data_IF_186340695741
#
_entry.id   IF_186340695741
#
_cell.length_a   1.000
_cell.length_b   1.000
_cell.length_c   1.000
_cell.angle_alpha   90.00
_cell.angle_beta   90.00
_cell.angle_gamma   90.00
#
_symmetry.space_group_name_H-M   'P 1'
#
loop_
_entity.id
_entity.type
_entity.pdbx_description
1 polymer ?
#
# COMPACT_ATOMS: atom_id res chain seq x y z
N UNK A 1 -13.83 -6.20 -4.93
CA UNK A 1 -12.34 -6.81 -5.27
C UNK A 1 -11.63 -7.03 -3.50
N UNK A 2 -10.65 -7.62 -3.81
CA UNK A 2 -9.60 -7.58 -2.93
C UNK A 2 -8.93 -6.07 -3.30
N UNK A 3 -8.45 -5.70 -3.97
CA UNK A 3 -7.99 -4.42 -4.62
C UNK A 3 -8.03 -3.36 -3.88
N UNK A 4 -6.63 -2.58 -3.51
CA UNK A 4 -6.07 -1.24 -2.88
C UNK A 4 -6.70 -0.59 -3.73
N UNK A 5 -7.31 0.86 -3.17
CA UNK A 5 -7.92 2.05 -4.17
C UNK A 5 -8.38 3.25 -3.24
N UNK A 6 -8.16 4.23 -4.18
CA UNK A 6 -8.14 5.43 -3.55
C UNK A 6 -9.64 6.03 -3.26
N UNK A 7 -10.55 6.47 -2.14
CA UNK A 7 -11.48 6.44 -2.12
C UNK A 7 -11.40 8.15 -1.27
N UNK A 8 -12.69 8.52 -0.78
CA UNK A 8 -13.02 9.96 -0.32
C UNK A 8 -12.31 9.48 0.80
N UNK A 9 -12.15 10.31 1.77
CA UNK A 9 -12.36 10.12 3.30
C UNK A 9 -13.50 10.15 4.25
N UNK A 10 -13.60 8.68 4.70
CA UNK A 10 -14.70 8.18 5.50
C UNK A 10 -14.25 9.32 6.65
N UNK A 11 -15.21 9.00 7.73
CA UNK A 11 -14.62 9.29 9.29
C UNK A 11 -14.06 8.47 9.84
N UNK A 12 -14.26 8.40 11.14
CA UNK A 12 -12.88 7.57 12.18
C UNK A 12 -14.08 6.19 12.41
N UNK A 13 -15.10 6.07 12.02
CA UNK A 13 -16.10 4.74 11.73
C UNK A 13 -15.74 3.81 10.74
N UNK A 14 -15.54 4.54 9.52
CA UNK A 14 -14.89 3.80 8.40
C UNK A 14 -14.06 2.75 8.40
N UNK A 15 -13.76 1.46 9.04
CA UNK A 15 -13.53 0.69 9.23
C UNK A 15 -12.14 0.45 8.03
N UNK A 16 -12.84 0.00 7.04
CA UNK A 16 -12.01 -0.20 5.73
C UNK A 16 -11.11 0.59 5.04
N UNK A 17 -10.94 2.09 6.06
CA UNK A 17 -10.03 3.02 5.45
C UNK A 17 -9.02 3.06 6.72
N UNK A 18 -9.26 2.21 7.77
CA UNK A 18 -8.17 2.30 8.80
C UNK A 18 -6.75 1.07 8.81
N UNK A 19 -5.84 1.31 9.31
CA UNK A 19 -4.63 0.93 8.76
C UNK A 19 -3.41 1.12 9.90
N UNK A 20 -2.92 -0.28 10.33
CA UNK A 20 -1.37 0.12 11.36
C UNK A 20 -0.42 -0.22 10.16
N UNK A 21 1.06 0.23 10.76
CA UNK A 21 1.97 -0.29 10.38
C UNK A 21 2.79 -0.33 11.78
N UNK A 22 3.39 -1.95 11.30
CA UNK A 22 4.18 -2.80 11.86
C UNK A 22 5.33 -2.78 11.36
N UNK A 23 6.21 -1.45 12.12
CA UNK A 23 7.14 -1.40 11.79
C UNK A 23 8.69 -2.66 12.38
N UNK A 24 7.87 -3.11 12.61
CA UNK A 24 9.15 -4.50 13.70
C UNK A 24 8.85 -5.61 12.23
N UNK A 25 7.86 -5.59 12.15
CA UNK A 25 7.03 -6.91 11.01
C UNK A 25 7.75 -6.18 9.41
N UNK A 26 7.83 -4.95 9.48
CA UNK A 26 8.01 -3.88 8.24
C UNK A 26 6.47 -4.54 7.46
N UNK A 27 5.61 -4.14 8.27
CA UNK A 27 3.89 -4.15 7.07
C UNK A 27 3.22 -3.27 7.68
N UNK A 28 2.24 -3.51 6.70
CA UNK A 28 1.08 -2.72 6.81
C UNK A 28 -0.15 -3.25 6.46
N UNK A 29 -1.41 -3.42 7.88
CA UNK A 29 -1.96 -4.02 7.55
C UNK A 29 -3.29 -3.42 8.16
N UNK A 30 -4.91 -4.54 8.37
CA UNK A 30 -5.93 -3.92 8.91
C UNK A 30 -6.34 -4.19 9.90
N UNK A 31 -6.88 -3.62 10.81
CA UNK A 31 -7.13 -4.76 12.08
C UNK A 31 -7.87 -6.07 12.25
N UNK A 32 -8.03 -6.29 11.03
CA UNK A 32 -8.91 -7.38 10.71
C UNK A 32 -8.07 -8.49 10.44
N UNK A 33 -6.71 -8.64 10.44
CA UNK A 33 -5.35 -9.45 9.88
C UNK A 33 -5.06 -9.48 8.69
N UNK A 34 -5.68 -8.56 7.73
CA UNK A 34 -5.06 -8.37 6.42
C UNK A 34 -4.08 -7.77 5.96
N UNK A 35 -3.02 -8.07 5.76
CA UNK A 35 -1.75 -7.18 5.05
C UNK A 35 -1.92 -7.12 3.62
N UNK A 36 -1.10 -5.57 3.11
CA UNK A 36 -1.11 -4.91 1.70
C UNK A 36 -0.03 -5.91 1.14
N UNK A 37 -0.48 -6.60 0.15
CA UNK A 37 0.39 -7.53 -0.82
C UNK A 37 0.44 -6.71 -2.27
N UNK A 38 1.51 -7.52 -2.74
CA UNK A 38 1.58 -7.49 -4.04
C UNK A 38 2.19 -8.86 -4.42
N UNK A 39 1.59 -10.17 -5.56
CA UNK A 39 2.00 -11.34 -5.78
C UNK A 39 3.09 -10.69 -6.72
N UNK A 40 2.70 -9.54 -7.52
CA UNK A 40 3.65 -9.21 -8.57
C UNK A 40 4.47 -7.85 -8.25
N UNK A 41 5.01 -8.31 -6.80
CA UNK A 41 6.00 -6.91 -5.87
C UNK A 41 7.37 -6.83 -6.82
N UNK A 42 7.97 -7.23 -7.96
CA UNK A 42 8.90 -7.47 -9.08
C UNK A 42 8.69 -6.76 -9.60
N UNK A 43 7.05 -6.55 -10.91
CA UNK A 43 7.30 -5.71 -12.11
C UNK A 43 6.90 -4.34 -11.56
N UNK A 44 6.41 -3.06 -12.11
CA UNK A 44 6.12 -2.35 -12.27
C UNK A 44 4.71 -2.52 -12.72
N UNK A 45 3.72 -1.54 -11.90
CA UNK A 45 2.52 -2.12 -12.25
C UNK A 45 1.48 -3.44 -11.53
N UNK A 46 2.59 -3.92 -10.62
CA UNK A 46 2.08 -5.31 -9.84
C UNK A 46 0.90 -5.10 -8.96
N UNK A 47 -0.07 -5.25 -8.82
CA UNK A 47 -1.31 -5.17 -8.32
C UNK A 47 -1.31 -5.32 -7.20
N UNK A 48 -1.86 -4.27 -5.98
CA UNK A 48 -1.92 -4.10 -4.68
C UNK A 48 -3.35 -4.77 -4.23
N UNK A 49 -3.20 -5.66 -3.38
CA UNK A 49 -4.38 -6.18 -2.15
C UNK A 49 -4.18 -6.81 -1.52
N UNK A 50 -5.31 -6.68 -0.63
CA UNK A 50 -5.41 -7.83 1.07
C UNK A 50 -5.05 -8.99 0.68
N UNK A 51 -4.34 -9.50 1.50
CA UNK A 51 -3.84 -11.15 1.87
C UNK A 51 -3.75 -11.46 3.30
N UNK A 52 -4.16 -12.55 3.90
CA UNK A 52 -3.60 -12.71 5.39
C UNK A 52 -2.21 -12.52 5.79
N UNK A 53 -2.01 -11.93 6.83
CA UNK A 53 -0.85 -11.48 7.47
C UNK A 53 0.37 -13.10 7.80
N UNK A 54 1.82 -12.70 6.58
CA UNK A 54 2.35 -14.10 6.36
C UNK A 54 3.96 -13.05 7.30
N UNK A 55 3.79 -13.78 8.27
CA UNK A 55 5.02 -13.08 8.69
C UNK A 55 6.71 -13.29 7.90
N UNK A 56 7.15 -12.41 7.81
CA UNK A 56 8.64 -12.03 6.69
C UNK A 56 8.42 -12.11 5.60
N UNK A 57 7.11 -12.43 4.76
CA UNK A 57 6.85 -13.24 3.50
C UNK A 57 7.01 -11.28 2.08
N UNK A 58 7.94 -11.72 1.63
CA UNK A 58 8.50 -10.48 0.91
C UNK A 58 7.55 -9.45 -0.07
N UNK A 59 6.47 -10.28 -0.35
CA UNK A 59 5.35 -9.86 -1.20
C UNK A 59 4.43 -8.67 -0.21
N UNK A 60 4.83 -8.57 1.16
CA UNK A 60 4.13 -7.88 2.11
C UNK A 60 5.21 -7.09 3.20
N UNK A 61 5.70 -7.12 2.62
CA UNK A 61 7.15 -6.28 3.08
C UNK A 61 7.24 -4.83 2.88
N UNK A 62 6.75 -3.42 3.49
CA UNK A 62 6.25 -2.08 3.11
C UNK A 62 7.07 -1.51 4.73
N UNK A 63 7.45 0.03 3.93
CA UNK A 63 7.99 0.89 4.99
C UNK A 63 7.31 1.95 4.70
N UNK A 64 6.73 2.75 5.89
CA UNK A 64 6.22 4.01 5.42
C UNK A 64 7.39 5.08 5.69
N UNK A 65 7.76 6.07 5.22
CA UNK A 65 8.81 7.18 5.22
C UNK A 65 8.10 8.45 6.00
N UNK A 66 7.86 8.56 7.24
CA UNK A 66 7.78 9.89 7.52
C UNK A 66 8.16 10.81 6.96
N UNK A 67 8.92 11.25 6.76
CA UNK A 67 9.42 12.76 5.94
C UNK A 67 9.10 12.62 4.51
N UNK A 68 8.80 12.02 3.32
CA UNK A 68 8.46 11.71 2.19
C UNK A 68 7.00 11.75 2.36
N UNK A 69 6.25 10.95 2.68
CA UNK A 69 5.13 10.45 2.91
C UNK A 69 4.80 9.37 2.37
N UNK A 70 6.19 8.83 1.57
CA UNK A 70 5.94 7.63 1.25
C UNK A 70 6.10 6.23 1.34
N UNK A 71 5.30 5.17 1.08
CA UNK A 71 4.99 3.88 1.29
C UNK A 71 5.65 2.73 -0.21
N UNK A 72 6.87 2.56 1.07
CA UNK A 72 8.10 1.76 0.13
C UNK A 72 7.90 0.55 0.15
N UNK A 73 7.65 -0.53 -0.96
CA UNK A 73 8.27 -1.89 -0.73
C UNK A 73 9.98 -2.09 -0.41
N UNK A 74 10.36 -3.24 -0.28
CA UNK A 74 11.97 -3.06 0.04
C UNK A 74 12.60 -3.90 -1.12
N UNK A 75 11.63 -3.69 -2.05
CA UNK A 75 12.51 -3.70 -3.79
C UNK A 75 12.75 -2.47 -4.56
N UNK A 76 12.11 -1.23 -3.92
CA UNK A 76 12.38 -0.34 -4.60
C UNK A 76 11.63 0.97 -5.28
N UNK A 77 9.97 -0.30 -4.81
CA UNK A 77 8.96 0.08 -5.52
C UNK A 77 8.32 1.31 -4.35
N UNK A 78 7.47 2.21 -4.94
CA UNK A 78 6.65 2.81 -4.23
C UNK A 78 5.21 2.04 -4.72
N UNK A 79 4.10 2.36 -3.39
CA UNK A 79 2.40 2.64 -3.44
C UNK A 79 2.40 4.02 -5.06
N UNK A 80 1.73 3.71 -5.87
CA UNK A 80 1.45 4.71 -6.50
C UNK A 80 -0.21 3.91 -6.62
N UNK A 81 -1.03 5.46 -7.16
CA UNK A 81 -2.28 5.82 -7.48
C UNK A 81 -2.13 6.65 -9.05
N UNK A 82 -1.98 5.87 -10.13
CA UNK A 82 -1.92 6.89 -11.36
C UNK A 82 -2.72 8.22 -11.39
N UNK A 83 -4.58 7.91 -11.16
CA UNK A 83 -5.12 9.32 -11.11
C UNK A 83 -5.42 9.32 -9.44
N UNK A 84 -4.21 9.90 -8.97
CA UNK A 84 -4.36 10.51 -7.66
C UNK A 84 -5.56 11.34 -6.87
N UNK A 85 -5.74 11.81 -8.44
CA UNK A 85 -6.79 12.41 -7.80
C UNK A 85 -8.14 12.53 -8.16
N UNK A 86 -8.44 11.10 -8.35
CA UNK A 86 -9.60 10.19 -8.61
C UNK A 86 -10.42 9.18 -8.09
N UNK A 87 -11.30 9.13 -7.20
CA UNK A 87 -11.81 7.99 -6.44
C UNK A 87 -11.91 6.78 -7.39
N UNK A 88 -11.27 5.95 -6.96
CA UNK A 88 -11.79 4.64 -7.38
C UNK A 88 -10.39 3.99 -8.12
N UNK A 89 -9.35 5.07 -8.35
CA UNK A 89 -7.54 5.25 -8.92
C UNK A 89 -7.45 3.81 -8.10
N UNK A 90 -6.91 2.73 -8.79
CA UNK A 90 -6.30 1.43 -8.30
C UNK A 90 -4.78 1.83 -8.14
N UNK A 91 -4.43 1.36 -6.30
CA UNK A 91 -2.90 1.63 -5.82
C UNK A 91 -2.16 0.03 -6.81
N UNK A 92 -0.76 0.70 -7.17
CA UNK A 92 -0.26 -0.41 -8.05
C UNK A 92 1.34 -0.37 -7.38
N UNK A 93 1.99 -1.16 -7.43
CA UNK A 93 3.65 -1.23 -7.74
C UNK A 93 3.97 -0.06 -8.37
N UNK A 94 4.91 1.04 -8.28
CA UNK A 94 5.61 1.56 -9.20
C UNK A 94 7.16 2.13 -8.85
N UNK A 95 7.81 2.32 -9.80
CA UNK A 95 9.60 2.94 -9.62
C UNK A 95 9.37 4.15 -8.68
N UNK A 96 9.71 4.21 -7.58
CA UNK A 96 9.79 5.48 -6.11
C UNK A 96 10.20 6.62 -7.17
N UNK A 97 9.48 7.82 -7.02
CA UNK A 97 9.71 9.43 -7.88
C UNK A 97 9.26 10.05 -6.66
N UNK A 98 10.70 11.04 -5.83
CA UNK A 98 10.05 11.94 -5.03
C UNK A 98 9.39 13.04 -5.27
N UNK A 99 9.41 13.23 -6.78
CA UNK A 99 8.68 14.27 -7.41
C UNK A 99 7.50 14.48 -7.98
N UNK A 100 6.91 12.79 -7.74
CA UNK A 100 5.46 12.64 -8.11
C UNK A 100 4.61 12.51 -7.09
N UNK A 101 3.36 13.39 -7.30
CA UNK A 101 2.35 13.29 -6.82
C UNK A 101 0.94 12.19 -6.42
N UNK A 102 2.15 11.24 -7.17
CA UNK A 102 1.30 9.81 -7.32
C UNK A 102 1.13 8.65 -6.03
N UNK A 103 2.35 9.02 -5.44
CA UNK A 103 2.74 8.10 -4.62
C UNK A 103 3.13 8.79 -3.28
#
# INVERSE_FOLDING_TARGET
GDHLHLADCGNASKESQQWYIDRGAGAIGTRHGLCVDSVEYLSPGGGIHLQPCIAGLPSQMWAFDGISGTIRHNRGFCLDAPGYDTPGSRVRMWPCNSNSNKQ
#
